data_IF_491619795590
#
_entry.id   IF_491619795590
#
_cell.length_a   1.000
_cell.length_b   1.000
_cell.length_c   1.000
_cell.angle_alpha   90.00
_cell.angle_beta   90.00
_cell.angle_gamma   90.00
#
_symmetry.space_group_name_H-M   'P 1'
#
loop_
_entity.id
_entity.type
_entity.pdbx_description
1 polymer ?
#
# COMPACT_ATOMS: atom_id res chain seq x y z
N UNK A 1 -27.56 -8.86 1.25
CA UNK A 1 -25.84 -7.84 1.19
C UNK A 1 -25.80 -7.96 -0.15
N UNK A 2 -25.47 -6.45 -0.61
CA UNK A 2 -25.04 -6.10 -1.81
C UNK A 2 -24.00 -7.07 -1.79
N UNK A 3 -23.19 -7.99 -3.50
CA UNK A 3 -22.18 -8.17 -3.51
C UNK A 3 -21.24 -7.02 -3.59
N UNK A 4 -19.58 -7.46 -2.95
CA UNK A 4 -19.05 -6.00 -3.59
C UNK A 4 -18.36 -6.45 -4.96
N UNK A 5 -18.19 -5.39 -5.40
CA UNK A 5 -17.95 -4.97 -6.65
C UNK A 5 -16.09 -5.03 -6.51
N UNK A 6 -15.60 -6.32 -6.93
CA UNK A 6 -14.49 -6.58 -7.20
C UNK A 6 -13.44 -5.10 -7.43
N UNK A 7 -12.06 -4.56 -6.85
CA UNK A 7 -11.80 -3.80 -7.34
C UNK A 7 -10.42 -4.21 -7.76
N UNK A 8 -10.03 -3.56 -8.79
CA UNK A 8 -8.25 -4.32 -9.49
C UNK A 8 -7.41 -3.26 -9.15
N UNK A 9 -6.31 -3.43 -9.06
CA UNK A 9 -5.40 -2.95 -8.64
C UNK A 9 -3.62 -3.13 -8.89
N UNK A 10 -2.83 -2.58 -8.18
CA UNK A 10 -0.89 -3.20 -8.58
C UNK A 10 -0.73 -2.36 -7.16
N UNK A 11 0.36 -3.46 -6.40
CA UNK A 11 1.18 -3.00 -5.57
C UNK A 11 1.97 -2.44 -5.76
N UNK A 12 2.49 -1.29 -5.00
CA UNK A 12 3.31 -0.25 -4.98
C UNK A 12 4.89 -0.51 -4.53
N UNK A 13 5.75 -0.36 -4.72
CA UNK A 13 7.06 -1.48 -4.31
C UNK A 13 8.16 -0.29 -4.34
N UNK A 14 9.27 -0.70 -3.50
CA UNK A 14 10.63 0.71 -3.31
C UNK A 14 11.32 0.96 -5.09
N UNK A 15 10.85 -0.22 -5.20
CA UNK A 15 11.94 0.51 -6.95
C UNK A 15 10.66 1.34 -7.98
N UNK A 16 9.55 1.52 -7.44
CA UNK A 16 8.47 2.75 -8.04
C UNK A 16 9.10 3.59 -7.23
N UNK A 17 10.39 4.65 -7.94
CA UNK A 17 11.16 5.82 -7.42
C UNK A 17 10.24 7.15 -7.65
N UNK A 18 8.83 7.25 -6.96
CA UNK A 18 7.79 7.69 -7.52
C UNK A 18 6.90 8.50 -6.42
N UNK A 19 6.08 9.38 -6.03
CA UNK A 19 5.26 9.67 -5.16
C UNK A 19 3.90 8.89 -5.45
N UNK A 20 3.30 8.56 -3.95
CA UNK A 20 2.01 7.37 -4.25
C UNK A 20 0.99 8.11 -5.09
N UNK A 21 1.01 9.44 -5.56
CA UNK A 21 -0.17 10.24 -6.33
C UNK A 21 0.18 10.20 -7.48
N UNK A 22 1.59 10.36 -8.30
CA UNK A 22 2.21 9.31 -9.42
C UNK A 22 2.35 8.56 -9.54
N UNK A 23 1.35 7.59 -9.01
CA UNK A 23 1.09 6.00 -9.23
C UNK A 23 -0.24 5.82 -9.13
N UNK A 24 -0.80 6.75 -8.24
CA UNK A 24 -2.73 6.88 -8.50
C UNK A 24 -3.00 7.11 -9.90
N UNK A 25 -1.90 8.34 -10.40
CA UNK A 25 -2.62 8.62 -11.44
C UNK A 25 -2.45 7.71 -12.61
N UNK A 26 -1.15 7.28 -12.56
CA UNK A 26 -0.35 5.82 -13.35
C UNK A 26 -1.76 4.34 -13.35
N UNK A 27 -2.03 4.52 -12.09
CA UNK A 27 -2.99 3.25 -11.87
C UNK A 27 -4.95 4.01 -12.62
N UNK A 28 -5.69 4.96 -12.54
CA UNK A 28 -6.69 5.73 -12.82
C UNK A 28 -6.44 5.82 -13.96
N UNK A 29 -5.71 6.23 -14.77
CA UNK A 29 -5.58 6.12 -16.36
C UNK A 29 -5.64 4.77 -17.29
N UNK A 30 -5.28 3.86 -16.37
CA UNK A 30 -5.66 2.16 -16.91
C UNK A 30 -6.65 1.93 -16.31
N UNK A 31 -7.72 2.40 -15.40
CA UNK A 31 -8.98 2.21 -15.17
C UNK A 31 -9.15 1.11 -13.62
N UNK A 32 -7.42 1.23 -13.18
CA UNK A 32 -7.15 0.81 -12.15
C UNK A 32 -7.70 1.63 -10.87
N UNK A 33 -8.15 0.97 -9.47
CA UNK A 33 -8.83 2.00 -8.60
C UNK A 33 -8.29 0.77 -7.48
N UNK A 34 -7.20 0.47 -7.46
CA UNK A 34 -6.37 -0.13 -5.98
C UNK A 34 -5.35 0.26 -5.78
N UNK A 35 -4.78 0.22 -4.80
CA UNK A 35 -2.83 -0.24 -4.35
C UNK A 35 -2.78 -0.65 -3.47
N UNK A 36 -1.77 -1.73 -3.24
CA UNK A 36 -1.38 -2.66 -2.43
C UNK A 36 -0.01 -1.89 -1.96
N UNK A 37 0.10 -1.18 -1.11
CA UNK A 37 1.10 -1.10 -0.11
C UNK A 37 2.21 -1.42 0.26
N UNK A 38 3.19 -1.86 0.00
CA UNK A 38 4.08 -2.87 0.65
C UNK A 38 4.97 -2.25 1.67
N UNK A 39 5.22 -3.10 2.90
CA UNK A 39 6.07 -2.24 3.55
C UNK A 39 7.27 -1.73 3.53
N UNK A 40 8.22 -2.25 2.41
CA UNK A 40 9.29 -1.96 2.01
C UNK A 40 9.23 -0.39 1.12
N UNK A 41 7.84 0.15 1.34
CA UNK A 41 7.62 1.53 0.50
C UNK A 41 7.56 2.45 1.39
N UNK A 42 6.86 1.98 2.59
CA UNK A 42 6.32 2.40 3.81
C UNK A 42 7.45 2.73 5.06
N UNK A 43 8.31 1.69 5.19
CA UNK A 43 9.45 1.66 5.73
C UNK A 43 10.91 2.74 5.93
N UNK A 44 11.25 3.06 4.01
CA UNK A 44 11.96 3.26 3.91
C UNK A 44 12.42 4.73 3.51
N UNK A 45 11.03 5.38 3.35
CA UNK A 45 10.96 6.66 3.02
C UNK A 45 10.91 7.20 4.48
N UNK A 46 11.84 7.87 4.80
CA UNK A 46 12.24 9.48 5.99
C UNK A 46 10.74 10.08 5.57
N UNK A 47 10.53 10.42 4.48
CA UNK A 47 9.34 11.52 3.43
C UNK A 47 8.24 10.76 3.50
N UNK A 48 8.13 9.26 3.85
CA UNK A 48 6.92 8.47 3.11
C UNK A 48 5.36 9.33 3.17
N UNK A 49 4.90 8.95 2.73
CA UNK A 49 3.30 9.31 2.64
C UNK A 49 2.52 9.51 4.26
N UNK A 50 2.17 10.56 5.06
CA UNK A 50 1.10 10.13 5.83
C UNK A 50 -0.11 9.13 5.84
N UNK A 51 -1.00 8.78 6.72
CA UNK A 51 -2.14 8.64 6.19
C UNK A 51 -3.35 9.38 6.13
N UNK A 52 -2.95 10.74 6.65
CA UNK A 52 -3.77 11.63 5.94
C UNK A 52 -3.13 12.05 4.62
N UNK A 53 -2.16 12.15 4.00
CA UNK A 53 -1.67 12.18 2.37
C UNK A 53 -2.33 10.85 2.04
N UNK A 54 -2.83 9.58 2.15
CA UNK A 54 -2.85 9.01 2.04
C UNK A 54 -4.62 8.93 1.37
N UNK A 55 -5.31 9.31 2.61
CA UNK A 55 -6.44 9.63 2.45
C UNK A 55 -7.13 10.20 1.52
N UNK A 56 -6.33 11.69 0.99
CA UNK A 56 -6.30 13.04 0.16
C UNK A 56 -6.12 11.93 -0.95
N UNK A 57 -5.31 11.26 -1.39
CA UNK A 57 -4.79 10.74 -2.88
C UNK A 57 -6.12 9.46 -3.06
N UNK A 58 -6.86 8.77 -1.75
CA UNK A 58 -7.68 8.11 -2.02
C UNK A 58 -9.24 8.96 -2.75
N UNK A 59 -9.42 9.90 -2.13
CA UNK A 59 -10.60 10.91 -2.33
C UNK A 59 -10.22 11.65 -3.74
N UNK A 60 -9.16 11.63 -4.13
CA UNK A 60 -8.67 12.33 -4.99
C UNK A 60 -8.98 12.02 -6.30
N UNK A 61 -8.78 10.64 -6.67
CA UNK A 61 -8.69 9.73 -7.15
C UNK A 61 -9.10 8.08 -7.60
N UNK A 62 -10.30 8.18 -6.62
CA UNK A 62 -11.37 7.38 -6.06
C UNK A 62 -11.23 5.89 -6.19
N UNK A 63 -9.62 5.73 -5.64
CA UNK A 63 -8.94 4.80 -5.03
C UNK A 63 -9.41 3.98 -3.52
N UNK A 64 -8.67 2.88 -3.80
CA UNK A 64 -8.51 2.22 -2.43
C UNK A 64 -7.04 1.63 -2.06
N UNK A 65 -7.11 1.37 -1.07
CA UNK A 65 -5.64 0.95 -0.30
C UNK A 65 -5.93 -0.69 0.61
N UNK A 66 -4.66 -1.26 0.34
CA UNK A 66 -4.47 -2.62 0.86
C UNK A 66 -3.27 -2.06 1.77
N UNK A 67 -2.91 -2.92 2.97
CA UNK A 67 -1.11 -2.78 3.31
C UNK A 67 -0.84 -4.01 3.00
N UNK A 68 0.11 -4.60 2.28
CA UNK A 68 0.68 -6.02 2.29
C UNK A 68 1.97 -6.15 4.12
N UNK A 69 1.40 -7.26 4.41
CA UNK A 69 1.82 -7.46 5.95
C UNK A 69 1.73 -9.93 5.21
N UNK A 70 2.71 -10.68 5.46
CA UNK A 70 3.76 -10.39 6.52
C UNK A 70 5.21 -9.57 5.63
N UNK A 71 5.90 -8.54 6.43
CA UNK A 71 7.06 -8.06 6.10
C UNK A 71 7.76 -9.12 6.96
N UNK A 72 9.41 -9.17 7.13
CA UNK A 72 10.36 -9.98 7.73
C UNK A 72 10.00 -9.54 9.35
N UNK A 73 9.64 -8.62 9.98
CA UNK A 73 9.51 -8.03 10.82
C UNK A 73 8.00 -8.12 11.49
N UNK A 74 7.37 -9.00 10.93
CA UNK A 74 5.75 -9.10 10.96
C UNK A 74 5.38 -10.58 10.52
N UNK A 75 6.16 -11.33 11.16
CA UNK A 75 6.42 -12.66 11.05
C UNK A 75 6.11 -13.59 12.00
N UNK A 76 4.53 -13.71 12.30
CA UNK A 76 3.60 -14.57 13.23
C UNK A 76 4.51 -16.21 13.64
N UNK A 77 4.64 -16.44 12.17
CA UNK A 77 5.41 -18.20 11.91
C UNK A 77 6.72 -17.81 12.62
N UNK A 78 7.72 -16.66 12.81
CA UNK A 78 8.80 -16.86 13.00
C UNK A 78 9.67 -17.32 14.02
N UNK A 79 10.31 -18.39 14.16
CA UNK A 79 10.81 -18.96 15.03
C UNK A 79 11.98 -18.01 16.44
N UNK A 80 12.65 -17.12 15.56
CA UNK A 80 12.92 -16.55 16.78
C UNK A 80 12.24 -15.11 17.35
N UNK A 81 11.83 -15.77 18.90
CA UNK A 81 10.70 -15.29 20.00
C UNK A 81 10.63 -13.52 19.94
N UNK A 82 11.87 -13.42 19.32
CA UNK A 82 12.42 -11.60 19.89
C UNK A 82 11.67 -10.99 18.53
N UNK A 83 11.93 -11.44 17.26
CA UNK A 83 11.58 -10.81 16.14
C UNK A 83 10.09 -11.00 15.62
N UNK A 84 9.24 -12.04 16.53
CA UNK A 84 7.55 -12.76 16.56
C UNK A 84 6.91 -11.36 17.91
N UNK A 85 7.98 -11.11 18.48
CA UNK A 85 6.99 -9.93 19.85
C UNK A 85 7.63 -8.47 19.52
N UNK A 86 8.10 -7.88 18.38
CA UNK A 86 8.33 -6.67 17.64
C UNK A 86 7.00 -6.04 17.09
#
# INVERSE_FOLDING_TARGET
MTEPTPRFGAAMDVRFDAPVEAFAGFLTDRGLDHIELRAGYLDVSEDGPTPATLRDVADDYGLTYSVHAPHLDAAPGNVNERLRSA
#
